data_IF_054166418160
#
_entry.id   IF_054166418160
#
_cell.length_a   1.000
_cell.length_b   1.000
_cell.length_c   1.000
_cell.angle_alpha   90.00
_cell.angle_beta   90.00
_cell.angle_gamma   90.00
#
_symmetry.space_group_name_H-M   'P 1'
#
loop_
_entity.id
_entity.type
_entity.pdbx_description
1 polymer ?
#
# COMPACT_ATOMS: atom_id res chain seq x y z
N UNK A 1 29.54 45.11 13.28
CA UNK A 1 29.12 45.50 11.98
C UNK A 1 28.31 43.72 11.69
N UNK A 2 27.32 44.22 11.33
CA UNK A 2 26.61 42.52 10.85
C UNK A 2 26.69 42.72 8.89
N UNK A 3 27.38 42.04 9.02
CA UNK A 3 27.03 41.37 7.39
C UNK A 3 25.43 40.65 6.60
N UNK A 4 24.75 41.60 6.34
CA UNK A 4 23.50 40.81 5.75
C UNK A 4 23.57 39.86 5.15
N UNK A 5 23.75 38.63 4.56
CA UNK A 5 23.78 37.87 3.73
C UNK A 5 22.21 38.05 3.13
N UNK A 6 22.30 38.30 2.19
CA UNK A 6 21.13 38.45 0.86
C UNK A 6 20.29 37.15 1.03
N UNK A 7 19.37 36.36 1.68
CA UNK A 7 18.96 35.36 0.71
C UNK A 7 18.21 35.91 -0.49
N UNK A 8 18.87 35.36 -1.52
CA UNK A 8 18.15 35.42 -2.63
C UNK A 8 17.17 34.29 -2.59
N UNK A 9 16.32 35.25 -3.00
CA UNK A 9 15.22 34.30 -3.08
C UNK A 9 14.96 33.35 -4.92
N UNK A 10 15.42 32.12 -4.89
CA UNK A 10 15.57 31.41 -6.25
C UNK A 10 14.04 31.35 -6.75
N UNK A 11 14.05 32.26 -7.94
CA UNK A 11 12.89 32.64 -8.39
C UNK A 11 12.36 31.13 -8.64
N UNK A 12 11.68 30.44 -8.64
CA UNK A 12 10.83 29.05 -8.66
C UNK A 12 10.45 29.21 -10.41
N UNK A 13 11.82 27.99 -11.28
CA UNK A 13 11.47 27.76 -13.02
C UNK A 13 10.45 27.67 -12.76
N UNK A 14 9.25 28.40 -13.48
CA UNK A 14 7.83 27.75 -13.59
C UNK A 14 8.31 26.22 -14.80
N UNK A 15 8.21 25.43 -14.18
CA UNK A 15 8.08 24.21 -14.52
C UNK A 15 6.57 23.55 -15.77
N UNK A 16 6.94 24.47 -16.90
CA UNK A 16 6.03 24.49 -18.32
C UNK A 16 5.78 22.85 -18.33
N UNK A 17 4.38 22.14 -18.46
CA UNK A 17 4.43 20.89 -18.81
C UNK A 17 2.71 20.36 -19.53
N UNK A 18 2.87 20.27 -20.55
CA UNK A 18 1.31 20.18 -20.69
C UNK A 18 1.26 18.60 -20.95
N UNK A 19 0.01 18.11 -20.37
CA UNK A 19 -0.38 17.01 -20.61
C UNK A 19 -1.59 16.91 -22.01
N UNK A 20 -1.58 15.48 -22.49
CA UNK A 20 -2.05 15.44 -23.30
C UNK A 20 -3.79 15.82 -23.48
N UNK A 21 -3.90 16.31 -24.40
CA UNK A 21 -5.66 16.94 -24.48
C UNK A 21 -6.46 15.10 -24.17
N UNK A 22 -7.74 15.78 -23.65
CA UNK A 22 -8.37 14.68 -23.09
C UNK A 22 -9.33 13.40 -24.03
N UNK A 23 -9.98 15.01 -25.26
CA UNK A 23 -10.43 14.47 -26.38
C UNK A 23 -9.72 13.27 -26.83
N UNK A 24 -8.37 13.41 -27.43
CA UNK A 24 -7.69 12.41 -28.32
C UNK A 24 -7.83 10.97 -27.89
N UNK A 25 -8.58 10.70 -26.44
CA UNK A 25 -8.30 8.93 -26.45
C UNK A 25 -9.59 9.08 -25.97
N UNK A 26 -9.93 7.30 -26.79
CA UNK A 26 -10.84 6.67 -26.31
C UNK A 26 -11.72 6.50 -24.83
N UNK A 27 -10.85 6.25 -23.65
CA UNK A 27 -10.92 6.03 -22.44
C UNK A 27 -10.09 6.71 -21.68
N UNK A 28 -10.56 7.08 -20.40
CA UNK A 28 -10.17 7.84 -19.50
C UNK A 28 -8.78 7.22 -18.69
N UNK A 29 -8.91 5.96 -18.61
CA UNK A 29 -7.71 4.93 -18.31
C UNK A 29 -6.74 5.00 -19.41
N UNK A 30 -7.16 5.19 -20.63
CA UNK A 30 -5.73 4.86 -21.75
C UNK A 30 -5.51 6.55 -21.43
N UNK A 31 -6.14 7.50 -21.41
CA UNK A 31 -5.56 9.15 -21.17
C UNK A 31 -4.63 8.87 -20.20
N UNK A 32 -4.97 8.45 -18.95
CA UNK A 32 -4.54 8.42 -17.91
C UNK A 32 -2.73 7.58 -17.70
N UNK A 33 -2.57 6.55 -18.33
CA UNK A 33 -1.90 5.85 -19.12
C UNK A 33 -0.99 6.32 -19.74
N UNK A 34 -1.34 7.58 -20.37
CA UNK A 34 -0.82 8.16 -21.57
C UNK A 34 0.13 9.64 -20.66
N UNK A 35 -0.41 10.12 -19.50
CA UNK A 35 -0.60 11.24 -18.46
C UNK A 35 0.75 10.60 -18.27
N UNK A 36 0.73 9.44 -17.79
CA UNK A 36 1.93 8.46 -16.75
C UNK A 36 3.52 8.37 -17.56
N UNK A 37 3.13 8.09 -18.57
CA UNK A 37 4.28 7.90 -19.56
C UNK A 37 5.14 8.96 -19.94
N UNK A 38 4.35 10.18 -20.10
CA UNK A 38 5.14 11.25 -19.81
C UNK A 38 5.37 12.02 -18.68
N UNK A 39 4.38 11.84 -17.88
CA UNK A 39 5.29 12.29 -16.23
C UNK A 39 6.53 11.56 -16.02
N UNK A 40 6.54 10.15 -16.30
CA UNK A 40 7.78 9.20 -16.21
C UNK A 40 8.90 9.63 -16.90
N UNK A 41 8.51 10.52 -17.69
CA UNK A 41 9.99 10.94 -18.87
C UNK A 41 10.66 12.47 -17.76
N UNK A 42 9.43 13.02 -17.24
CA UNK A 42 10.26 14.44 -16.27
C UNK A 42 10.42 14.32 -14.96
N UNK A 43 11.77 14.22 -14.76
CA UNK A 43 12.31 13.17 -13.13
C UNK A 43 11.99 14.85 -12.13
N UNK A 44 12.24 15.86 -12.28
CA UNK A 44 11.68 17.40 -11.69
C UNK A 44 10.62 17.67 -11.67
N UNK A 45 9.16 17.03 -12.40
CA UNK A 45 7.98 17.10 -11.85
C UNK A 45 7.37 15.97 -11.20
N UNK A 46 8.22 15.28 -11.26
CA UNK A 46 7.36 14.33 -9.90
C UNK A 46 7.97 14.54 -8.37
N UNK A 47 9.44 14.86 -8.94
CA UNK A 47 10.28 15.64 -7.36
C UNK A 47 9.43 16.50 -7.21
N UNK A 48 8.57 17.91 -7.57
CA UNK A 48 7.53 18.64 -7.37
C UNK A 48 6.76 18.02 -6.83
N UNK A 49 5.94 17.53 -7.72
CA UNK A 49 4.55 16.87 -7.52
C UNK A 49 4.87 16.02 -6.01
N UNK A 50 5.50 15.22 -6.08
CA UNK A 50 5.46 13.80 -4.98
C UNK A 50 5.80 14.71 -3.64
N UNK A 51 4.88 14.42 -2.90
CA UNK A 51 5.24 14.61 -1.05
C UNK A 51 6.27 14.26 -0.60
N UNK A 52 7.69 14.48 0.34
CA UNK A 52 8.34 13.81 1.10
C UNK A 52 8.07 12.55 1.61
N UNK A 53 6.66 12.42 2.14
CA UNK A 53 6.05 11.48 2.45
C UNK A 53 5.64 10.11 1.30
N UNK A 54 5.33 10.45 0.62
CA UNK A 54 4.79 9.53 -0.52
C UNK A 54 6.54 9.29 -1.23
N UNK A 55 7.04 10.29 -1.17
CA UNK A 55 8.62 9.56 -2.12
C UNK A 55 9.24 8.55 -1.14
N UNK A 56 9.70 8.58 0.51
CA UNK A 56 9.75 7.61 0.88
C UNK A 56 8.76 6.83 0.86
N UNK A 57 7.42 6.78 0.61
CA UNK A 57 6.80 5.28 0.80
C UNK A 57 7.60 4.61 -0.48
N UNK A 58 7.51 5.09 -1.91
CA UNK A 58 7.89 4.66 -3.01
C UNK A 58 9.21 4.15 -2.57
N UNK A 59 10.23 4.43 -2.12
CA UNK A 59 11.30 4.21 -1.52
C UNK A 59 11.81 3.33 -1.16
N UNK A 60 11.14 3.05 0.01
CA UNK A 60 10.53 2.29 1.07
C UNK A 60 10.23 0.94 0.27
N UNK A 61 9.36 1.10 -0.47
CA UNK A 61 8.61 -0.47 -1.71
C UNK A 61 9.97 -0.24 -2.18
N UNK A 62 10.53 -0.04 -2.88
CA UNK A 62 11.54 -0.37 -3.95
C UNK A 62 12.48 -0.87 -3.07
N UNK A 63 12.83 -0.62 -1.85
CA UNK A 63 14.10 -1.19 -1.66
C UNK A 63 14.02 -2.66 -1.13
N UNK A 64 12.48 -2.54 -0.55
CA UNK A 64 11.94 -3.64 0.00
C UNK A 64 11.93 -5.15 -1.22
N UNK A 65 11.49 -4.68 -2.45
CA UNK A 65 11.60 -5.04 -3.58
C UNK A 65 12.60 -5.69 -4.22
N UNK A 66 13.58 -5.12 -3.93
CA UNK A 66 15.02 -5.04 -4.44
C UNK A 66 15.55 -6.76 -3.44
N UNK A 67 15.53 -5.89 -1.63
CA UNK A 67 15.96 -7.48 -0.95
C UNK A 67 15.06 -8.44 -1.18
N UNK A 68 14.10 -8.47 -1.56
CA UNK A 68 13.11 -9.89 -1.90
C UNK A 68 13.63 -10.56 -3.20
N UNK A 69 13.79 -9.70 -4.59
CA UNK A 69 14.55 -10.50 -5.33
C UNK A 69 16.26 -10.60 -5.21
N UNK A 70 16.94 -10.47 -4.09
CA UNK A 70 17.86 -10.82 -3.65
C UNK A 70 17.96 -11.69 -2.45
N UNK A 71 16.85 -12.19 -2.29
CA UNK A 71 16.85 -13.78 -1.69
C UNK A 71 16.83 -13.38 -0.04
N UNK A 72 16.47 -12.42 0.47
CA UNK A 72 17.14 -12.19 1.82
C UNK A 72 15.40 -12.68 2.26
N UNK A 73 15.83 -13.04 3.57
CA UNK A 73 14.70 -13.20 5.04
C UNK A 73 13.71 -12.46 5.51
N UNK A 74 13.07 -12.52 5.44
CA UNK A 74 11.85 -11.66 5.88
C UNK A 74 12.53 -10.42 7.39
N UNK A 75 13.00 -11.19 8.13
CA UNK A 75 13.58 -10.67 9.33
C UNK A 75 14.80 -10.01 8.82
N UNK A 76 15.69 -10.20 8.34
CA UNK A 76 16.98 -9.25 8.12
C UNK A 76 16.13 -8.08 6.74
N UNK A 77 15.13 -8.23 6.27
CA UNK A 77 14.10 -6.95 5.75
C UNK A 77 14.06 -6.12 6.60
N UNK A 78 13.39 -6.97 7.61
CA UNK A 78 12.37 -5.44 9.07
C UNK A 78 13.74 -5.41 9.58
N UNK A 79 15.12 -6.04 9.60
CA UNK A 79 15.79 -5.25 10.53
C UNK A 79 17.03 -4.45 9.97
N UNK A 80 16.76 -4.52 8.41
CA UNK A 80 17.55 -3.38 7.74
C UNK A 80 16.74 -2.64 6.97
N UNK A 81 15.72 -2.48 6.73
CA UNK A 81 14.91 -1.43 6.31
C UNK A 81 13.96 -0.85 7.72
N UNK A 82 14.03 -1.01 8.80
CA UNK A 82 13.40 -0.69 10.07
C UNK A 82 12.07 -0.86 9.75
N UNK A 83 11.63 -1.99 8.99
CA UNK A 83 10.14 -1.70 8.58
C UNK A 83 9.42 -2.79 9.55
N UNK A 84 7.73 -2.61 9.88
CA UNK A 84 7.50 -3.56 10.42
C UNK A 84 6.80 -4.51 10.05
N UNK A 85 7.00 -6.19 10.10
CA UNK A 85 6.99 -7.01 9.52
C UNK A 85 5.00 -6.68 8.42
N UNK A 86 4.03 -6.33 8.96
CA UNK A 86 3.29 -5.90 8.26
C UNK A 86 2.96 -5.32 7.05
N UNK A 87 4.25 -4.23 6.90
CA UNK A 87 4.40 -3.72 5.53
C UNK A 87 5.12 -4.34 5.01
N UNK A 88 6.39 -5.42 5.06
CA UNK A 88 6.91 -6.18 4.35
C UNK A 88 6.12 -6.98 3.61
N UNK A 89 4.93 -7.89 4.51
CA UNK A 89 3.85 -8.55 4.27
C UNK A 89 2.70 -7.84 3.12
N UNK A 90 2.76 -6.69 3.08
CA UNK A 90 1.48 -6.30 1.82
C UNK A 90 2.34 -5.65 0.74
N UNK A 91 3.98 -5.51 0.76
CA UNK A 91 4.71 -5.73 -0.50
C UNK A 91 4.63 -6.58 -1.13
N UNK A 92 5.00 -7.87 -0.22
CA UNK A 92 5.63 -9.40 -0.72
C UNK A 92 4.31 -9.78 -1.56
N UNK A 93 3.08 -9.31 -1.00
CA UNK A 93 1.86 -10.08 -1.93
C UNK A 93 1.15 -8.63 -3.07
N UNK A 94 1.97 -7.87 -2.71
CA UNK A 94 1.19 -6.57 -4.21
C UNK A 94 2.28 -7.73 -5.09
N UNK A 95 3.76 -7.49 -4.91
CA UNK A 95 4.69 -8.60 -5.79
C UNK A 95 4.12 -9.80 -6.56
N UNK A 96 3.89 -11.06 -5.90
CA UNK A 96 2.57 -12.05 -5.75
C UNK A 96 1.34 -11.39 -7.16
N UNK A 97 0.83 -10.75 -6.64
CA UNK A 97 -0.55 -10.29 -7.17
C UNK A 97 -0.14 -9.42 -9.06
N UNK A 98 1.01 -9.15 -9.05
CA UNK A 98 1.81 -8.27 -9.94
C UNK A 98 1.00 -6.79 -10.09
N UNK A 99 0.35 -6.53 -9.11
CA UNK A 99 -0.62 -5.04 -8.35
C UNK A 99 -0.10 -4.73 -7.62
N UNK A 100 0.12 -3.66 -7.28
CA UNK A 100 -0.17 -2.67 -6.09
C UNK A 100 -1.60 -2.49 -6.03
N UNK A 101 -2.31 -2.79 -4.74
CA UNK A 101 -3.64 -2.38 -4.88
C UNK A 101 -3.43 -1.56 -3.15
N UNK A 102 -4.75 -0.99 -3.45
CA UNK A 102 -4.68 0.11 -1.99
C UNK A 102 -5.39 -1.02 -1.11
N UNK A 103 -5.52 -0.45 -0.11
CA UNK A 103 -6.21 -1.15 0.94
C UNK A 103 -7.83 -1.19 0.88
N UNK A 104 -8.38 -0.36 0.38
CA UNK A 104 -9.96 -0.28 -0.19
C UNK A 104 -10.09 -1.27 -1.13
N UNK A 105 -8.98 -1.10 -2.30
CA UNK A 105 -9.45 -2.84 -3.35
C UNK A 105 -9.44 -3.60 -2.81
N UNK A 106 -8.19 -4.44 -1.96
CA UNK A 106 -8.13 -5.53 -0.90
C UNK A 106 -9.44 -6.07 -0.11
N UNK A 107 -9.63 -5.06 0.82
CA UNK A 107 -10.78 -4.89 1.51
C UNK A 107 -12.21 -5.90 1.05
N UNK A 108 -12.49 -5.10 0.26
CA UNK A 108 -14.15 -5.30 -0.90
C UNK A 108 -13.89 -6.61 -1.21
N UNK A 109 -12.84 -7.50 -1.87
CA UNK A 109 -12.61 -8.38 -2.58
C UNK A 109 -12.42 -10.04 -1.34
N UNK A 110 -11.16 -9.67 -0.58
CA UNK A 110 -10.72 -10.91 0.57
C UNK A 110 -12.30 -10.81 1.46
N UNK A 111 -12.49 -10.00 2.07
CA UNK A 111 -13.42 -9.76 3.20
C UNK A 111 -14.82 -10.59 2.48
N UNK A 112 -15.18 -10.79 1.22
CA UNK A 112 -16.13 -11.80 0.84
C UNK A 112 -15.95 -13.10 0.42
N UNK A 113 -14.13 -13.03 0.68
CA UNK A 113 -13.85 -14.57 1.18
C UNK A 113 -13.60 -15.16 1.84
N UNK A 114 -14.25 -14.35 2.92
CA UNK A 114 -14.31 -15.60 3.99
C UNK A 114 -15.66 -15.86 3.94
N UNK A 115 -15.95 -16.48 2.85
CA UNK A 115 -17.08 -18.14 3.31
C UNK A 115 -16.44 -18.53 4.95
N UNK A 116 -17.35 -18.35 5.66
CA UNK A 116 -16.75 -19.14 6.77
C UNK A 116 -17.02 -20.20 6.05
N UNK A 117 -15.67 -21.15 6.40
CA UNK A 117 -15.75 -22.54 6.08
C UNK A 117 -16.60 -22.93 6.50
N UNK A 118 -17.71 -24.04 6.71
CA UNK A 118 -18.47 -24.39 7.16
C UNK A 118 -16.94 -25.82 7.66
N UNK A 119 -16.03 -25.39 8.14
CA UNK A 119 -15.08 -26.16 8.94
C UNK A 119 -16.07 -27.46 10.23
N UNK A 120 -16.71 -28.30 9.49
CA UNK A 120 -16.79 -29.26 10.73
C UNK A 120 -16.18 -29.16 11.71
N UNK A 121 -15.82 -28.76 12.34
CA UNK A 121 -15.34 -28.28 13.75
C UNK A 121 -16.08 -29.13 14.46
N UNK A 122 -15.91 -30.52 14.64
CA UNK A 122 -16.80 -31.26 15.35
C UNK A 122 -16.64 -30.76 16.90
N UNK A 123 -17.80 -29.84 17.07
CA UNK A 123 -18.06 -29.21 18.08
C UNK A 123 -18.29 -30.56 19.21
N UNK A 124 -17.62 -31.11 19.97
CA UNK A 124 -18.35 -32.18 21.07
C UNK A 124 -19.15 -31.62 21.55
N UNK A 125 -20.64 -32.80 21.63
CA UNK A 125 -21.27 -32.59 21.89
C UNK A 125 -21.19 -32.32 23.59
N UNK A 126 -21.78 -30.83 23.62
CA UNK A 126 -21.27 -30.48 25.34
C UNK A 126 -22.78 -31.41 26.20
N UNK A 127 -22.02 -32.08 26.95
CA UNK A 127 -23.19 -33.26 27.26
C UNK A 127 -23.78 -32.62 28.66
N UNK A 128 -24.91 -32.70 29.08
CA UNK A 128 -25.68 -31.52 30.32
C UNK A 128 -27.34 -31.12 29.31
N UNK A 129 -27.82 -30.86 30.81
CA UNK A 129 -28.91 -29.54 30.08
C UNK A 129 -28.56 -28.18 29.78
N UNK A 130 -28.91 -27.94 28.98
CA UNK A 130 -28.84 -26.35 28.74
C UNK A 130 -29.65 -25.49 29.25
N UNK A 131 -28.62 -24.16 30.13
CA UNK A 131 -29.22 -23.68 30.99
C UNK A 131 -28.76 -21.89 30.58
N UNK A 132 -29.99 -21.49 30.55
CA UNK A 132 -29.68 -19.72 29.79
C UNK A 132 -28.91 -19.02 31.07
N UNK A 133 -27.91 -18.55 31.05
CA UNK A 133 -27.28 -17.53 32.33
C UNK A 133 -26.86 -16.18 31.64
N UNK A 134 -27.14 -14.83 32.22
CA UNK A 134 -26.57 -13.54 32.14
C UNK A 134 -25.54 -13.64 30.97
N UNK A 135 -24.10 -14.42 31.35
CA UNK A 135 -22.99 -14.84 30.44
C UNK A 135 -23.45 -15.60 29.17
N UNK A 136 -24.95 -16.73 28.47
CA UNK A 136 -24.90 -17.02 27.76
C UNK A 136 -25.45 -18.62 28.57
N UNK A 137 -25.07 -19.21 27.00
CA UNK A 137 -25.79 -21.06 27.93
C UNK A 137 -24.34 -22.05 28.47
N UNK A 138 -24.88 -21.99 29.57
CA UNK A 138 -24.60 -23.29 30.31
C UNK A 138 -24.90 -24.67 30.32
N UNK A 139 -24.02 -25.25 30.15
CA UNK A 139 -24.46 -27.01 29.71
C UNK A 139 -24.46 -27.59 31.55
N UNK A 140 -25.13 -27.86 31.86
CA UNK A 140 -24.62 -28.35 33.69
C UNK A 140 -24.54 -29.84 33.95
N UNK A 141 -24.30 -30.38 34.16
CA UNK A 141 -23.90 -31.90 33.81
C UNK A 141 -25.44 -32.78 34.01
#
# INVERSE_FOLDING_TARGET
MKRMERFKVSMKRTVWFALPPVHSYPSRKEWERACWRKLLKSKNLIALLVTNNERRNLVMRAAVTERINAGKRYRQIAEELWLSPQTISSIRKALRENTYRSYRERGKTERKKRVYSPDTVSRKKLHGRPVRTKYGIVYLP
#
